data_IF_589136162868
#
_entry.id   IF_589136162868
#
_cell.length_a   1.000
_cell.length_b   1.000
_cell.length_c   1.000
_cell.angle_alpha   90.00
_cell.angle_beta   90.00
_cell.angle_gamma   90.00
#
_symmetry.space_group_name_H-M   'P 1'
#
loop_
_entity.id
_entity.type
_entity.pdbx_description
1 polymer ?
#
# COMPACT_ATOMS: atom_id res chain seq x y z
N UNK A 1 -29.32 29.05 -3.30
CA UNK A 1 -29.31 27.93 -3.38
C UNK A 1 -27.91 27.20 -2.76
N UNK A 2 -26.69 28.13 -2.92
CA UNK A 2 -25.75 27.44 -2.40
C UNK A 2 -25.08 27.54 -0.74
N UNK A 3 -26.16 28.49 -0.01
CA UNK A 3 -25.73 28.73 1.19
C UNK A 3 -26.17 27.35 2.44
N UNK A 4 -27.05 26.56 2.08
CA UNK A 4 -26.94 25.33 2.54
C UNK A 4 -25.99 23.83 2.50
N UNK A 5 -24.59 24.29 1.66
CA UNK A 5 -23.78 22.97 0.98
C UNK A 5 -22.31 23.60 2.36
N UNK A 6 -22.15 24.84 2.67
CA UNK A 6 -20.70 25.12 3.22
C UNK A 6 -21.06 23.70 4.61
N UNK A 7 -21.97 23.48 5.45
CA UNK A 7 -21.49 23.01 6.53
C UNK A 7 -21.63 21.40 6.03
N UNK A 8 -21.55 21.20 4.85
CA UNK A 8 -21.52 20.08 4.75
C UNK A 8 -20.26 19.29 3.69
N UNK A 9 -19.25 20.66 3.36
CA UNK A 9 -18.15 20.51 3.21
C UNK A 9 -17.05 20.28 3.95
N UNK A 10 -16.63 18.95 3.70
CA UNK A 10 -15.67 18.33 4.63
C UNK A 10 -13.83 18.68 4.17
N UNK A 11 -14.16 19.77 3.01
CA UNK A 11 -12.65 19.74 2.23
C UNK A 11 -11.69 20.58 2.79
N UNK A 12 -10.33 19.75 3.09
CA UNK A 12 -9.15 19.60 3.68
C UNK A 12 -8.36 19.70 2.34
N UNK A 13 -8.25 21.20 2.25
CA UNK A 13 -7.08 21.62 0.92
C UNK A 13 -7.72 22.13 -0.49
N UNK A 14 -7.23 22.51 -1.55
CA UNK A 14 -7.22 22.85 -2.57
C UNK A 14 -8.19 22.34 -3.54
N UNK A 15 -9.60 21.25 -2.90
CA UNK A 15 -10.10 20.37 -3.51
C UNK A 15 -11.56 20.61 -3.19
N UNK A 16 -12.24 21.80 -3.16
CA UNK A 16 -13.66 21.99 -2.84
C UNK A 16 -14.68 22.62 -3.81
N UNK A 17 -13.98 22.82 -5.44
CA UNK A 17 -14.46 22.59 -6.44
C UNK A 17 -15.08 21.09 -6.53
N UNK A 18 -13.79 20.39 -6.50
CA UNK A 18 -14.23 18.86 -7.15
C UNK A 18 -14.90 18.17 -6.15
N UNK A 19 -14.99 18.35 -4.67
CA UNK A 19 -15.90 18.27 -3.68
C UNK A 19 -17.39 18.48 -3.81
N UNK A 20 -18.00 19.76 -4.42
CA UNK A 20 -18.94 20.24 -4.75
C UNK A 20 -19.51 19.61 -5.56
N UNK A 21 -18.71 19.42 -6.86
CA UNK A 21 -19.32 18.70 -7.80
C UNK A 21 -19.73 17.65 -7.51
N UNK A 22 -18.91 16.65 -6.99
CA UNK A 22 -19.36 15.16 -6.68
C UNK A 22 -20.22 15.28 -5.72
N UNK A 23 -20.52 15.88 -4.68
CA UNK A 23 -21.79 15.94 -4.07
C UNK A 23 -23.15 16.69 -4.14
N UNK A 24 -22.82 17.32 -5.14
CA UNK A 24 -24.46 18.09 -5.82
C UNK A 24 -24.18 17.41 -7.19
N UNK A 25 -24.62 16.51 -7.95
CA UNK A 25 -24.39 16.48 -9.57
C UNK A 25 -25.45 16.96 -10.13
N UNK A 26 -26.35 17.48 -9.40
CA UNK A 26 -27.70 18.02 -10.32
C UNK A 26 -27.39 19.59 -10.53
N UNK A 27 -26.21 19.91 -10.49
CA UNK A 27 -25.82 21.40 -10.54
C UNK A 27 -25.81 21.23 -12.16
N UNK A 28 -26.04 22.42 -12.93
CA UNK A 28 -25.99 23.03 -13.88
C UNK A 28 -24.32 23.84 -13.85
N UNK A 29 -23.62 23.39 -14.42
CA UNK A 29 -22.31 23.23 -14.69
C UNK A 29 -21.87 24.63 -16.22
N UNK A 30 -21.32 25.56 -16.13
CA UNK A 30 -20.66 26.46 -17.39
C UNK A 30 -19.24 26.99 -17.31
N UNK A 31 -18.28 26.01 -17.96
CA UNK A 31 -16.93 26.39 -18.08
C UNK A 31 -16.92 27.80 -18.86
N UNK A 32 -15.96 28.51 -18.03
CA UNK A 32 -15.50 29.73 -18.46
C UNK A 32 -14.42 30.21 -19.15
N UNK A 33 -13.82 30.24 -20.43
CA UNK A 33 -12.65 30.51 -20.95
C UNK A 33 -11.75 31.56 -19.64
N UNK A 34 -10.54 30.52 -19.65
CA UNK A 34 -9.11 31.59 -18.57
C UNK A 34 -8.06 30.86 -18.85
N UNK A 35 -7.09 32.18 -18.84
CA UNK A 35 -6.23 31.87 -19.36
C UNK A 35 -5.25 32.20 -18.09
N UNK A 36 -4.59 30.52 -17.68
CA UNK A 36 -4.13 30.77 -16.35
C UNK A 36 -2.26 31.10 -16.75
N UNK A 37 -2.10 32.51 -15.74
CA UNK A 37 -0.93 33.40 -15.86
C UNK A 37 0.04 32.89 -14.87
N UNK A 38 1.18 32.73 -15.71
CA UNK A 38 2.73 32.19 -14.83
C UNK A 38 2.76 33.59 -13.48
N UNK A 39 3.24 32.41 -12.60
CA UNK A 39 3.81 33.12 -11.49
C UNK A 39 4.45 33.93 -11.52
N UNK A 40 4.49 35.28 -10.97
CA UNK A 40 5.71 36.64 -11.23
C UNK A 40 6.77 36.12 -10.04
N UNK A 41 6.09 36.25 -8.62
CA UNK A 41 6.73 35.93 -7.66
C UNK A 41 6.21 35.06 -6.32
N UNK A 42 7.26 35.12 -5.74
CA UNK A 42 6.93 33.68 -4.69
C UNK A 42 7.17 32.12 -4.89
N UNK A 43 6.96 31.32 -3.59
CA UNK A 43 7.53 29.89 -4.28
C UNK A 43 5.97 29.24 -4.16
N UNK A 44 5.89 28.43 -4.84
CA UNK A 44 4.73 27.53 -4.96
C UNK A 44 4.58 26.62 -3.60
N UNK A 45 3.47 26.96 -3.04
CA UNK A 45 2.69 26.17 -1.90
C UNK A 45 2.11 24.88 -2.34
N UNK A 46 2.10 24.34 -3.50
CA UNK A 46 1.65 22.83 -4.05
C UNK A 46 2.98 22.39 -4.27
N UNK A 47 3.24 21.77 -2.89
CA UNK A 47 4.49 20.74 -3.35
C UNK A 47 4.04 19.23 -3.53
N UNK A 48 4.42 18.67 -4.42
CA UNK A 48 4.53 17.19 -5.04
C UNK A 48 3.87 16.30 -4.07
N UNK A 49 3.90 16.34 -2.68
CA UNK A 49 3.31 15.93 -1.85
C UNK A 49 1.99 16.22 -1.99
N UNK A 50 1.13 17.48 -2.27
CA UNK A 50 -0.23 18.54 -2.30
C UNK A 50 -0.58 17.58 -3.53
N UNK A 51 0.23 17.69 -4.62
CA UNK A 51 -0.03 16.82 -5.79
C UNK A 51 -0.63 14.97 -5.81
N UNK A 52 0.04 14.81 -5.24
CA UNK A 52 0.20 13.01 -4.70
C UNK A 52 -1.46 12.97 -3.81
N UNK A 53 -1.60 13.85 -3.11
CA UNK A 53 -2.78 14.14 -2.40
C UNK A 53 -4.11 14.13 -2.50
N UNK A 54 -3.92 15.32 -3.75
CA UNK A 54 -4.52 15.16 -5.05
C UNK A 54 -5.37 13.86 -6.01
N UNK A 55 -4.28 13.24 -6.08
CA UNK A 55 -4.31 12.32 -7.39
C UNK A 55 -5.46 11.10 -6.53
N UNK A 56 -4.52 10.77 -5.23
CA UNK A 56 -5.00 9.90 -4.24
C UNK A 56 -6.75 10.15 -3.91
N UNK A 57 -7.41 11.86 -3.99
CA UNK A 57 -8.34 11.90 -3.89
C UNK A 57 -9.38 11.58 -5.02
N UNK A 58 -9.00 12.00 -6.36
CA UNK A 58 -9.46 11.84 -7.36
C UNK A 58 -9.59 10.14 -7.46
N UNK A 59 -8.68 9.25 -7.65
CA UNK A 59 -8.96 8.27 -7.44
C UNK A 59 -9.74 7.40 -6.74
N UNK A 60 -10.08 7.73 -5.58
CA UNK A 60 -10.99 7.46 -4.30
C UNK A 60 -12.34 7.73 -4.48
N UNK A 61 -12.46 8.95 -4.95
CA UNK A 61 -14.05 9.60 -4.78
C UNK A 61 -14.60 9.48 -6.16
N UNK A 62 -13.81 9.02 -7.37
CA UNK A 62 -14.74 8.81 -8.97
C UNK A 62 -14.89 7.79 -9.20
N UNK A 63 -13.97 6.55 -8.72
CA UNK A 63 -13.56 5.12 -9.18
C UNK A 63 -14.37 3.93 -8.16
N UNK A 64 -13.96 4.16 -6.83
CA UNK A 64 -13.89 3.17 -5.94
C UNK A 64 -14.07 3.31 -4.40
N UNK A 65 -14.55 4.33 -3.69
CA UNK A 65 -14.76 4.44 -1.98
C UNK A 65 -13.58 3.90 -1.44
N UNK A 66 -13.67 4.50 -0.06
CA UNK A 66 -12.53 4.64 0.59
C UNK A 66 -12.00 2.99 0.81
N UNK A 67 -12.70 1.94 1.15
CA UNK A 67 -12.24 0.58 1.06
C UNK A 67 -10.98 -0.18 0.10
N UNK A 68 -11.37 0.49 -1.15
CA UNK A 68 -10.25 -0.05 -2.63
C UNK A 68 -9.12 0.55 -2.01
N UNK A 69 -8.88 1.79 -1.25
CA UNK A 69 -7.50 2.68 -1.31
C UNK A 69 -6.34 1.77 -0.27
N UNK A 70 -7.07 1.39 0.62
CA UNK A 70 -6.51 0.55 1.85
C UNK A 70 -6.25 -1.03 0.79
N UNK A 71 -7.56 -1.45 -0.16
CA UNK A 71 -7.11 -2.65 -0.74
C UNK A 71 -6.24 -2.21 -2.01
N UNK A 72 -6.21 -0.76 -2.18
CA UNK A 72 -5.02 -0.59 -3.47
C UNK A 72 -3.12 -0.55 -2.61
N UNK A 73 -2.87 -0.14 -1.61
CA UNK A 73 -2.07 0.44 -0.75
C UNK A 73 -1.25 -1.02 -0.14
N UNK A 74 -2.36 -1.67 0.43
CA UNK A 74 -2.08 -3.45 0.16
C UNK A 74 -1.48 -4.59 -0.55
N UNK A 75 -2.01 -4.37 -1.81
CA UNK A 75 -1.71 -4.76 -3.45
C UNK A 75 -0.70 -4.53 -3.94
N UNK A 76 -0.73 -2.90 -3.68
CA UNK A 76 0.94 -2.58 -4.32
C UNK A 76 2.06 -2.75 -2.95
N UNK A 77 1.87 -2.83 -2.07
CA UNK A 77 2.77 -3.46 -0.76
C UNK A 77 3.33 -4.77 -1.01
N UNK A 78 2.14 -5.57 -0.93
CA UNK A 78 2.13 -7.13 -1.24
C UNK A 78 2.81 -7.82 -1.94
N UNK A 79 2.66 -7.15 -3.34
CA UNK A 79 3.35 -7.12 -4.49
C UNK A 79 4.44 -6.77 -5.09
N UNK A 80 4.84 -5.81 -4.52
CA UNK A 80 6.53 -5.17 -4.22
C UNK A 80 7.74 -6.59 -3.20
N UNK A 81 6.78 -6.61 -2.22
CA UNK A 81 6.70 -7.79 -1.83
C UNK A 81 7.68 -8.78 -1.97
N UNK A 82 6.51 -9.76 -2.91
CA UNK A 82 6.95 -10.75 -3.96
C UNK A 82 8.04 -10.72 -4.72
N UNK A 83 7.99 -9.57 -5.40
CA UNK A 83 9.31 -9.26 -6.33
C UNK A 83 10.74 -9.53 -5.15
N UNK A 84 10.90 -8.67 -4.18
CA UNK A 84 11.64 -8.39 -2.89
C UNK A 84 12.24 -10.00 -2.53
N UNK A 85 10.97 -10.42 -2.57
CA UNK A 85 11.40 -11.75 -1.90
C UNK A 85 12.02 -13.06 -2.94
N UNK A 86 11.54 -12.77 -3.95
CA UNK A 86 12.02 -13.95 -5.17
C UNK A 86 13.57 -12.99 -5.48
N UNK A 87 14.07 -11.71 -5.25
CA UNK A 87 15.83 -11.26 -5.41
C UNK A 87 15.98 -11.81 -4.44
N UNK A 88 15.82 -11.61 -3.28
CA UNK A 88 16.74 -12.28 -2.14
C UNK A 88 16.44 -13.51 -2.19
N UNK A 89 15.70 -14.71 -2.06
CA UNK A 89 15.61 -15.47 -2.31
C UNK A 89 16.81 -16.01 -3.78
N UNK A 90 16.91 -15.54 -4.94
CA UNK A 90 18.00 -16.15 -5.79
C UNK A 90 19.34 -15.88 -5.35
N UNK A 91 19.37 -14.20 -4.45
CA UNK A 91 20.99 -14.13 -4.09
C UNK A 91 21.49 -14.90 -3.34
N UNK A 92 20.22 -15.28 -1.95
CA UNK A 92 20.95 -16.27 -1.14
C UNK A 92 20.98 -17.99 -2.04
N UNK A 93 20.53 -18.00 -2.41
CA UNK A 93 20.91 -19.52 -3.50
C UNK A 93 21.97 -19.36 -4.24
N UNK A 94 22.20 -18.58 -4.65
CA UNK A 94 23.66 -18.13 -5.83
C UNK A 94 24.77 -18.27 -4.76
N UNK A 95 24.46 -17.48 -3.83
CA UNK A 95 25.51 -17.44 -2.61
C UNK A 95 26.29 -18.75 -1.83
N UNK A 96 24.87 -20.44 -2.17
CA UNK A 96 25.29 -21.31 -1.55
C UNK A 96 24.50 -21.74 -0.79
N UNK A 97 23.61 -20.94 -0.06
CA UNK A 97 22.96 -20.74 1.41
C UNK A 97 22.21 -22.35 0.58
N UNK A 98 21.48 -23.49 1.69
CA UNK A 98 20.26 -23.89 1.25
C UNK A 98 19.15 -23.40 1.33
N UNK A 99 18.30 -24.18 0.48
CA UNK A 99 16.62 -23.99 0.05
C UNK A 99 16.26 -22.81 1.29
N UNK A 100 16.10 -24.03 2.50
CA UNK A 100 15.18 -23.04 3.64
C UNK A 100 15.75 -22.29 3.99
N UNK A 101 16.82 -21.93 4.59
CA UNK A 101 17.80 -20.95 4.59
C UNK A 101 17.17 -19.69 4.17
N UNK A 102 17.56 -20.22 2.63
CA UNK A 102 17.15 -19.01 1.75
C UNK A 102 15.84 -18.62 1.62
N UNK A 103 14.99 -19.54 2.12
CA UNK A 103 13.32 -18.93 2.03
C UNK A 103 13.29 -18.45 3.33
N UNK A 104 14.08 -19.03 4.43
CA UNK A 104 13.26 -17.81 6.00
C UNK A 104 13.99 -16.55 5.93
N UNK A 105 15.21 -16.45 4.90
CA UNK A 105 15.69 -15.08 5.32
C UNK A 105 15.14 -14.20 3.95
N UNK A 106 15.04 -14.93 2.81
CA UNK A 106 14.21 -14.08 2.08
C UNK A 106 12.64 -13.62 2.42
N UNK A 107 11.43 -14.29 3.22
CA UNK A 107 10.46 -13.92 3.86
C UNK A 107 10.97 -12.99 5.04
N UNK A 108 11.88 -12.90 5.46
CA UNK A 108 12.13 -12.10 6.79
C UNK A 108 12.59 -10.57 6.13
N UNK A 109 13.39 -10.33 4.89
CA UNK A 109 13.45 -8.87 4.37
C UNK A 109 11.96 -8.87 3.69
N UNK A 110 11.40 -10.33 2.82
CA UNK A 110 9.98 -9.50 2.52
C UNK A 110 9.16 -8.33 3.58
N UNK A 111 9.29 -9.18 4.58
CA UNK A 111 8.41 -9.13 5.47
C UNK A 111 8.69 -7.07 5.98
N UNK A 112 10.08 -7.61 6.47
CA UNK A 112 10.47 -6.30 6.76
C UNK A 112 10.22 -5.04 5.45
N UNK A 113 10.75 -5.49 4.35
CA UNK A 113 9.75 -4.63 2.79
C UNK A 113 8.33 -3.85 3.16
N UNK A 114 7.64 -5.11 3.30
CA UNK A 114 6.52 -4.38 3.46
C UNK A 114 5.78 -3.98 4.57
N UNK A 115 6.37 -4.03 5.44
CA UNK A 115 6.33 -2.81 6.57
C UNK A 115 6.92 -1.55 6.60
N UNK A 116 8.11 -1.53 5.58
CA UNK A 116 8.58 -0.16 5.45
C UNK A 116 8.18 0.49 4.36
N UNK A 117 7.30 -0.17 3.45
CA UNK A 117 6.57 0.15 2.55
C UNK A 117 4.62 0.74 3.05
N UNK A 118 4.15 0.20 3.80
CA UNK A 118 3.33 0.73 4.53
C UNK A 118 3.45 1.51 5.29
N UNK A 119 4.50 1.45 6.45
CA UNK A 119 5.07 3.16 6.84
C UNK A 119 4.65 4.29 5.96
N UNK A 120 5.43 3.94 4.65
CA UNK A 120 5.69 4.81 3.66
C UNK A 120 4.40 5.38 3.40
N UNK A 121 3.77 4.93 2.48
CA UNK A 121 2.27 4.94 1.74
C UNK A 121 1.44 5.63 2.96
N UNK A 122 1.38 5.04 4.31
CA UNK A 122 0.77 5.88 5.14
C UNK A 122 1.41 7.27 6.08
N UNK A 123 2.39 7.81 5.82
CA UNK A 123 3.51 8.59 6.15
C UNK A 123 3.97 8.78 7.63
N UNK A 124 4.06 7.47 7.93
CA UNK A 124 4.21 7.04 9.50
C UNK A 124 5.82 6.89 9.81
N UNK A 125 6.86 7.42 10.89
CA UNK A 125 7.62 7.23 11.47
C UNK A 125 7.95 5.68 11.62
N UNK A 126 8.77 4.85 10.80
CA UNK A 126 8.68 3.16 11.79
C UNK A 126 9.07 3.26 12.93
N UNK A 127 8.88 2.23 13.42
CA UNK A 127 9.46 1.79 14.84
C UNK A 127 9.81 0.34 15.14
N UNK A 128 10.34 -0.23 16.04
CA UNK A 128 10.85 -1.73 16.57
C UNK A 128 9.75 -2.13 17.17
N UNK A 129 8.69 -1.31 17.70
CA UNK A 129 7.24 -1.88 18.98
C UNK A 129 6.70 -2.20 17.32
N UNK A 130 6.22 -0.93 16.36
CA UNK A 130 5.77 -1.44 15.23
C UNK A 130 5.78 -2.47 14.55
N UNK A 131 7.11 -2.70 14.19
CA UNK A 131 7.63 -3.60 13.14
C UNK A 131 7.48 -5.39 13.90
N UNK A 132 7.50 -5.25 15.34
CA UNK A 132 7.15 -6.40 16.08
C UNK A 132 5.36 -6.84 15.59
N UNK A 133 5.07 -5.90 16.44
CA UNK A 133 3.43 -5.81 15.79
C UNK A 133 3.16 -6.49 14.63
N UNK A 134 3.87 -5.89 13.93
CA UNK A 134 3.65 -6.22 12.41
C UNK A 134 4.10 -7.69 12.07
N UNK A 135 5.05 -8.57 12.91
CA UNK A 135 5.70 -9.42 12.80
C UNK A 135 4.43 -10.48 13.26
N UNK A 136 3.66 -10.08 14.50
CA UNK A 136 2.83 -10.76 15.21
C UNK A 136 1.48 -11.16 14.29
N UNK A 137 1.19 -9.89 13.53
CA UNK A 137 0.08 -10.22 12.94
C UNK A 137 -0.06 -10.78 11.50
N UNK A 138 1.27 -10.93 11.06
CA UNK A 138 1.73 -11.85 10.43
C UNK A 138 2.26 -13.20 10.42
N UNK A 139 2.35 -13.56 11.44
CA UNK A 139 2.83 -15.11 12.38
C UNK A 139 1.64 -15.96 11.66
N UNK A 140 1.30 -16.21 11.21
CA UNK A 140 0.15 -17.31 10.55
C UNK A 140 0.53 -17.46 9.24
N UNK A 141 0.34 -16.12 8.72
CA UNK A 141 0.91 -16.28 6.98
C UNK A 141 2.04 -16.86 7.03
N UNK A 142 3.31 -16.34 7.37
CA UNK A 142 4.30 -16.23 7.41
C UNK A 142 4.90 -17.91 7.69
N UNK A 143 4.07 -18.22 8.80
CA UNK A 143 4.65 -19.65 8.72
C UNK A 143 3.33 -20.55 7.51
N UNK A 144 2.74 -20.14 7.37
CA UNK A 144 2.03 -21.13 6.04
C UNK A 144 2.91 -21.02 4.57
N UNK A 145 3.32 -20.24 4.47
CA UNK A 145 4.88 -19.75 3.92
C UNK A 145 6.11 -21.06 3.74
N UNK A 146 6.26 -20.83 5.37
CA UNK A 146 7.49 -21.73 5.10
C UNK A 146 7.35 -23.56 5.29
N UNK A 147 6.39 -23.41 5.93
CA UNK A 147 5.38 -24.59 5.97
C UNK A 147 5.01 -25.66 4.40
N UNK A 148 4.14 -24.75 3.86
CA UNK A 148 4.22 -24.80 2.03
C UNK A 148 4.81 -24.68 1.57
N UNK A 149 6.46 -23.68 1.57
CA UNK A 149 8.01 -24.23 0.82
C UNK A 149 8.19 -25.40 0.99
N UNK A 150 8.46 -26.16 2.38
CA UNK A 150 8.95 -27.46 2.72
C UNK A 150 8.45 -28.44 2.33
N UNK A 151 6.92 -28.48 2.36
CA UNK A 151 6.17 -29.66 1.20
C UNK A 151 6.58 -29.48 -0.06
N UNK A 152 6.58 -28.17 -0.77
CA UNK A 152 6.53 -28.15 -1.81
C UNK A 152 7.60 -28.42 -2.99
N UNK A 153 8.85 -27.87 -2.02
CA UNK A 153 10.40 -28.45 -2.40
C UNK A 153 9.97 -30.13 -2.98
N UNK A 154 9.41 -31.34 -1.53
CA UNK A 154 9.38 -32.50 -2.16
C UNK A 154 8.95 -32.83 -3.46
N UNK A 155 8.44 -31.77 -4.31
CA UNK A 155 7.18 -32.12 -5.09
C UNK A 155 7.87 -31.91 -6.63
N UNK A 156 9.20 -32.01 -6.60
CA UNK A 156 9.86 -32.14 -7.87
C UNK A 156 9.55 -30.67 -8.44
N UNK A 157 8.84 -29.68 -8.17
CA UNK A 157 8.89 -28.07 -8.71
C UNK A 157 10.37 -27.60 -8.73
N UNK A 158 10.43 -26.51 -9.58
CA UNK A 158 11.55 -25.44 -9.37
C UNK A 158 11.52 -24.84 -8.41
N UNK A 159 12.72 -24.36 -7.93
CA UNK A 159 12.79 -23.55 -6.57
C UNK A 159 11.82 -22.43 -6.31
N UNK A 160 12.05 -21.67 -7.64
CA UNK A 160 11.45 -20.46 -8.16
C UNK A 160 9.83 -20.57 -8.27
N UNK A 161 9.14 -21.76 -8.88
CA UNK A 161 7.38 -21.86 -8.68
C UNK A 161 7.13 -22.02 -7.09
N UNK A 162 8.27 -23.35 -6.51
CA UNK A 162 7.63 -23.54 -4.93
C UNK A 162 7.98 -22.14 -3.84
N UNK A 163 8.37 -21.37 -3.85
CA UNK A 163 8.50 -20.22 -3.50
C UNK A 163 7.47 -19.21 -4.13
N UNK A 164 6.95 -18.92 -5.15
CA UNK A 164 5.55 -18.45 -5.60
C UNK A 164 4.58 -19.10 -5.27
N UNK A 165 4.49 -20.45 -5.32
CA UNK A 165 3.24 -20.77 -4.92
C UNK A 165 2.81 -20.64 -2.75
N UNK A 166 3.76 -21.04 -2.52
CA UNK A 166 3.67 -20.64 -1.17
C UNK A 166 3.40 -19.14 -0.54
N UNK A 167 3.98 -18.28 -1.39
CA UNK A 167 3.88 -16.93 -0.92
C UNK A 167 2.42 -16.96 -1.29
N UNK A 168 2.08 -17.09 -2.44
CA UNK A 168 0.47 -17.15 -2.82
C UNK A 168 -0.36 -17.96 -2.19
N UNK A 169 -0.35 -18.96 -1.19
CA UNK A 169 -0.91 -19.75 -0.42
C UNK A 169 -0.38 -19.04 1.31
N UNK A 170 0.40 -18.16 2.00
CA UNK A 170 0.33 -17.23 2.65
C UNK A 170 -0.29 -15.92 2.70
N UNK A 171 -0.26 -15.33 1.33
CA UNK A 171 -1.16 -13.90 0.56
C UNK A 171 -2.12 -13.78 1.81
N UNK A 172 -3.20 -14.79 1.68
CA UNK A 172 -4.24 -14.57 2.25
C UNK A 172 -4.40 -14.23 3.75
N UNK A 173 -3.15 -15.26 4.56
CA UNK A 173 -3.17 -14.38 5.78
C UNK A 173 -2.47 -12.83 5.78
N UNK A 174 -1.80 -12.81 5.05
CA UNK A 174 -0.99 -11.25 4.96
C UNK A 174 -1.51 -10.00 4.27
N UNK A 175 -2.91 -10.47 3.95
CA UNK A 175 -4.14 -9.52 3.34
C UNK A 175 -4.83 -9.25 4.65
N UNK A 176 -5.11 -10.27 5.24
CA UNK A 176 -5.87 -9.90 6.32
C UNK A 176 -5.35 -9.35 7.50
N UNK A 177 -3.87 -9.74 7.98
CA UNK A 177 -2.84 -9.19 8.42
C UNK A 177 -2.57 -7.53 8.61
N UNK A 178 -2.73 -7.05 7.44
CA UNK A 178 -2.66 -5.82 7.20
C UNK A 178 -3.81 -5.15 7.42
N UNK A 179 -5.09 -5.55 7.30
CA UNK A 179 -6.42 -4.93 7.66
C UNK A 179 -6.17 -5.14 8.91
N UNK A 180 -6.24 -5.77 9.64
CA UNK A 180 -5.83 -5.70 11.63
C UNK A 180 -4.94 -4.98 11.70
N UNK A 181 -3.37 -4.66 11.23
CA UNK A 181 -2.02 -3.90 11.59
C UNK A 181 -2.94 -2.64 11.24
N UNK A 182 -3.72 -1.86 12.14
CA UNK A 182 -3.58 -0.09 12.04
C UNK A 182 -2.61 0.62 12.85
N UNK A 183 -1.82 1.27 12.51
CA UNK A 183 -1.00 2.21 12.89
C UNK A 183 -2.17 3.05 13.67
N UNK A 184 -2.92 3.70 13.80
CA UNK A 184 -3.68 4.34 14.67
C UNK A 184 -4.24 4.22 15.93
N UNK A 185 -4.26 2.99 16.14
CA UNK A 185 -4.39 2.58 17.69
C UNK A 185 -3.48 2.69 18.46
N UNK A 186 -2.16 2.50 18.00
CA UNK A 186 -0.54 2.96 18.85
C UNK A 186 0.49 3.71 18.83
N UNK A 187 -0.45 5.16 19.07
CA UNK A 187 0.04 6.13 19.33
C UNK A 187 -0.43 6.73 20.82
#
# INVERSE_FOLDING_TARGET
KLHGIAPALQSKGFKILFEILVKHPDLTVKEISYEFKNRQYGQSKLTGAVIWDFAETLLTRNLLGNWNLILLKSILGGLSGIVVNLLMFVILRKSGLDFINSLVLSVHVALVWNYLMKAYLYAIKPGMKQLLDYYGTHFFGTVAILVSGFFISQLQYTEWMTVIISILLGSGWNFFGNHIFDFSDKN
#
